data_IF_257382086956
#
_entry.id   IF_257382086956
#
_cell.length_a   1.000
_cell.length_b   1.000
_cell.length_c   1.000
_cell.angle_alpha   90.00
_cell.angle_beta   90.00
_cell.angle_gamma   90.00
#
_symmetry.space_group_name_H-M   'P 1'
#
loop_
_entity.id
_entity.type
_entity.pdbx_description
1 polymer ?
#
# COMPACT_ATOMS: atom_id res chain seq x y z
N UNK A 1 9.33 3.43 -1.81
CA UNK A 1 10.52 3.13 -2.64
C UNK A 1 11.03 4.67 -3.78
N UNK A 2 11.76 4.31 -3.95
CA UNK A 2 13.01 5.49 -4.21
C UNK A 2 13.04 5.21 -5.98
N UNK A 3 13.41 6.26 -6.45
CA UNK A 3 13.51 6.11 -7.90
C UNK A 3 14.50 4.98 -8.22
N UNK A 4 15.72 4.69 -7.72
CA UNK A 4 16.24 4.20 -7.92
C UNK A 4 16.11 2.81 -7.74
N UNK A 5 15.00 2.63 -7.09
CA UNK A 5 14.13 1.45 -6.86
C UNK A 5 14.95 0.54 -5.22
N UNK A 6 15.43 1.66 -4.30
CA UNK A 6 15.46 0.86 -3.05
C UNK A 6 14.58 1.29 -2.11
N UNK A 7 14.10 0.13 -1.38
CA UNK A 7 13.25 0.13 -0.40
C UNK A 7 13.35 0.40 1.30
N UNK A 8 12.92 1.57 1.59
CA UNK A 8 13.02 2.45 2.89
C UNK A 8 12.05 2.83 2.95
N UNK A 9 11.33 3.41 4.39
CA UNK A 9 10.53 4.23 4.72
C UNK A 9 10.71 5.45 4.83
N UNK A 10 9.85 6.73 4.75
CA UNK A 10 10.41 7.82 5.04
C UNK A 10 9.57 8.68 5.79
N UNK A 11 9.70 9.50 6.14
CA UNK A 11 8.54 10.49 6.91
C UNK A 11 8.47 11.59 6.03
N UNK A 12 8.59 11.96 4.76
CA UNK A 12 8.30 12.94 3.57
C UNK A 12 6.84 12.11 3.23
N UNK A 13 5.90 12.68 3.33
CA UNK A 13 4.21 12.30 2.79
C UNK A 13 3.54 13.21 1.91
N UNK A 14 4.91 13.98 1.86
CA UNK A 14 4.72 14.67 0.25
C UNK A 14 5.14 14.40 -1.15
N UNK A 15 6.28 13.55 -0.62
CA UNK A 15 6.52 12.77 -2.17
C UNK A 15 5.86 11.83 -2.31
N UNK A 16 5.82 11.80 -3.98
CA UNK A 16 4.63 10.34 -4.59
C UNK A 16 5.21 9.03 -4.39
N UNK A 17 6.58 8.86 -3.61
CA UNK A 17 7.39 8.09 -4.02
C UNK A 17 6.94 7.18 -2.58
N UNK A 18 5.73 7.64 -2.00
CA UNK A 18 4.80 6.29 -1.10
C UNK A 18 3.78 5.75 -1.56
N UNK A 19 3.56 5.78 -3.07
CA UNK A 19 2.04 5.45 -3.51
C UNK A 19 2.08 4.07 -3.55
N UNK A 20 1.76 3.13 -3.14
CA UNK A 20 1.02 2.14 -4.18
C UNK A 20 -0.11 1.35 -4.57
N UNK A 21 -0.16 0.78 -6.06
CA UNK A 21 -1.27 -0.29 -5.98
C UNK A 21 -1.19 -1.50 -5.10
N UNK A 22 -2.27 -1.79 -4.64
CA UNK A 22 -2.50 -3.16 -3.91
C UNK A 22 -3.44 -3.52 -4.45
N UNK A 23 -2.79 -4.83 -5.52
CA UNK A 23 -3.17 -5.68 -6.75
C UNK A 23 -4.04 -6.92 -6.13
N UNK A 24 -5.21 -7.22 -5.79
CA UNK A 24 -5.05 -8.64 -5.64
C UNK A 24 -5.27 -9.61 -6.48
N UNK A 25 -4.46 -10.39 -6.53
CA UNK A 25 -4.22 -11.57 -7.26
C UNK A 25 -4.64 -12.77 -6.56
N UNK A 26 -5.58 -13.28 -5.70
CA UNK A 26 -5.97 -14.27 -5.20
C UNK A 26 -6.70 -13.67 -3.94
N UNK A 27 -7.15 -15.04 -3.11
CA UNK A 27 -8.00 -14.74 -1.99
C UNK A 27 -6.67 -14.44 -0.69
N UNK A 28 -7.29 -12.78 -0.68
CA UNK A 28 -5.80 -12.54 0.54
C UNK A 28 -4.42 -12.29 0.25
N UNK A 29 -4.22 -12.53 -1.30
CA UNK A 29 -2.97 -12.58 -1.57
C UNK A 29 -2.83 -10.86 -2.70
N UNK A 30 -2.04 -10.44 -2.27
CA UNK A 30 -1.96 -8.48 -3.16
C UNK A 30 -0.41 -8.91 -3.75
N UNK A 31 0.08 -8.37 -4.70
CA UNK A 31 0.89 -7.55 -5.37
C UNK A 31 1.08 -6.18 -5.10
N UNK A 32 2.31 -5.85 -4.40
CA UNK A 32 3.00 -4.39 -4.55
C UNK A 32 3.43 -3.80 -5.18
N UNK A 33 2.44 -2.74 -6.26
CA UNK A 33 3.05 -2.34 -7.18
C UNK A 33 3.54 -0.62 -6.92
N UNK A 34 4.81 0.08 -7.18
CA UNK A 34 5.01 1.41 -6.84
C UNK A 34 4.75 2.19 -7.95
N UNK A 35 3.71 3.12 -7.69
CA UNK A 35 2.55 3.83 -8.19
C UNK A 35 3.48 4.59 -9.84
N UNK A 36 4.49 5.25 -8.83
CA UNK A 36 5.59 5.99 -9.56
C UNK A 36 6.71 5.55 -10.13
N UNK A 37 7.35 4.14 -10.02
CA UNK A 37 8.19 3.38 -10.76
C UNK A 37 8.17 2.14 -11.76
N UNK A 38 6.36 1.86 -10.94
CA UNK A 38 5.79 0.69 -11.68
C UNK A 38 6.43 -0.67 -11.43
N UNK A 39 7.47 -0.75 -10.27
CA UNK A 39 7.78 -1.60 -9.99
C UNK A 39 7.45 -2.64 -8.56
N UNK A 40 7.34 -4.07 -8.70
CA UNK A 40 7.21 -4.65 -8.00
C UNK A 40 8.15 -4.95 -6.97
N UNK A 41 7.53 -4.93 -5.44
CA UNK A 41 7.66 -5.39 -4.35
C UNK A 41 8.04 -6.82 -4.66
N UNK A 42 9.04 -7.48 -4.26
CA UNK A 42 9.41 -9.00 -4.08
C UNK A 42 10.22 -9.31 -2.69
N UNK A 43 10.06 -10.47 -2.79
CA UNK A 43 11.01 -11.19 -1.45
C UNK A 43 11.32 -12.60 -2.10
N UNK A 44 12.76 -12.77 -2.20
CA UNK A 44 13.41 -14.05 -2.60
C UNK A 44 13.50 -14.83 -1.50
N UNK A 45 14.82 -15.87 -1.85
CA UNK A 45 14.43 -17.38 -1.23
C UNK A 45 15.45 -17.55 -0.14
N UNK A 46 16.34 -16.24 0.24
CA UNK A 46 17.15 -16.08 0.90
C UNK A 46 16.27 -14.70 2.20
N UNK A 47 15.13 -14.47 1.58
CA UNK A 47 14.57 -13.48 2.54
C UNK A 47 14.75 -11.55 2.12
N UNK A 48 15.98 -11.41 1.42
CA UNK A 48 15.87 -9.92 1.00
C UNK A 48 14.45 -9.76 0.25
N UNK A 49 14.55 -8.46 0.43
CA UNK A 49 13.12 -7.68 -0.33
C UNK A 49 13.89 -6.68 -1.38
N UNK A 50 13.68 -7.08 -2.54
CA UNK A 50 13.67 -6.06 -3.65
C UNK A 50 12.62 -5.77 -4.99
N UNK A 51 13.49 -5.05 -5.63
CA UNK A 51 12.14 -4.63 -6.37
C UNK A 51 11.85 -5.42 -8.12
N UNK A 52 11.41 -5.65 -8.13
CA UNK A 52 11.12 -6.43 -9.97
C UNK A 52 9.92 -5.70 -10.88
N UNK A 53 10.72 -5.70 -12.00
CA UNK A 53 10.01 -5.24 -12.87
C UNK A 53 8.61 -6.29 -13.84
N UNK A 54 9.22 -7.02 -13.54
CA UNK A 54 8.06 -8.68 -13.67
C UNK A 54 7.07 -8.95 -12.20
N UNK A 55 6.34 -9.31 -12.51
CA UNK A 55 5.21 -9.87 -11.57
C UNK A 55 5.44 -11.63 -11.75
N UNK A 56 6.38 -11.83 -10.74
CA UNK A 56 6.85 -13.45 -10.41
C UNK A 56 6.05 -13.98 -9.14
N UNK A 57 6.27 -15.06 -9.36
CA UNK A 57 5.76 -15.49 -7.91
C UNK A 57 6.14 -15.25 -6.23
N UNK A 58 7.75 -14.59 -6.56
CA UNK A 58 8.22 -13.79 -5.21
C UNK A 58 7.60 -12.48 -4.92
N UNK A 59 6.46 -11.84 -5.75
CA UNK A 59 5.73 -10.87 -5.96
C UNK A 59 4.48 -10.33 -4.95
N UNK A 60 3.97 -12.31 -4.76
CA UNK A 60 3.16 -12.54 -4.04
C UNK A 60 2.97 -12.27 -2.92
N UNK A 61 2.56 -11.65 -1.76
CA UNK A 61 2.02 -11.26 -0.42
C UNK A 61 0.33 -11.87 -0.09
N UNK A 62 0.66 -12.50 0.95
CA UNK A 62 -0.23 -13.19 2.04
C UNK A 62 -0.46 -11.99 3.32
N UNK A 63 -1.57 -11.13 2.70
CA UNK A 63 -2.45 -9.82 3.28
C UNK A 63 -2.83 -11.19 4.91
N UNK A 64 -2.89 -10.52 5.96
CA UNK A 64 -3.29 -11.04 7.33
C UNK A 64 -3.77 -9.65 7.80
N UNK A 65 -5.03 -9.68 8.90
CA UNK A 65 -4.82 -8.87 9.85
C UNK A 65 -4.31 -9.06 11.01
N UNK A 66 -3.90 -8.22 11.97
CA UNK A 66 -2.85 -8.59 13.16
C UNK A 66 -3.64 -7.96 14.04
N UNK A 67 -4.04 -8.16 15.42
CA UNK A 67 -4.96 -7.76 16.27
C UNK A 67 -6.25 -7.02 16.01
N UNK A 68 -6.47 -7.17 14.92
CA UNK A 68 -7.74 -6.53 14.42
C UNK A 68 -7.38 -5.01 13.88
N UNK A 69 -5.87 -4.83 14.13
CA UNK A 69 -5.87 -2.65 13.35
C UNK A 69 -4.26 -2.74 12.66
N UNK A 70 -3.60 -3.93 12.74
CA UNK A 70 -2.53 -3.73 11.54
C UNK A 70 -2.70 -4.83 10.29
N UNK A 71 -2.52 -4.79 9.19
CA UNK A 71 -2.37 -5.70 8.08
C UNK A 71 -0.55 -5.80 8.24
N UNK A 72 -0.62 -7.35 7.81
CA UNK A 72 0.98 -7.66 8.01
C UNK A 72 0.88 -8.55 6.48
N UNK A 73 2.11 -8.03 5.88
CA UNK A 73 2.16 -9.10 4.12
C UNK A 73 3.33 -9.96 4.29
N UNK A 74 2.71 -11.52 4.40
CA UNK A 74 4.02 -12.62 4.53
C UNK A 74 4.38 -13.09 2.99
N UNK A 75 5.22 -13.41 2.83
CA UNK A 75 5.93 -14.45 1.39
C UNK A 75 4.66 -15.54 1.10
N UNK A 76 4.02 -15.90 -0.06
CA UNK A 76 3.83 -16.97 -0.31
C UNK A 76 4.60 -17.61 -0.44
N UNK A 77 6.02 -17.95 -0.67
CA UNK A 77 6.96 -18.86 -1.15
C UNK A 77 7.41 -19.34 0.15
N UNK A 78 7.91 -18.43 1.12
CA UNK A 78 9.24 -18.15 1.77
C UNK A 78 8.85 -18.50 3.20
N UNK A 79 8.92 -19.29 3.68
CA UNK A 79 8.91 -19.68 5.46
C UNK A 79 10.25 -20.27 6.01
N UNK A 80 10.47 -20.27 7.51
CA UNK A 80 11.32 -21.15 7.82
C UNK A 80 11.06 -22.79 7.77
N UNK A 81 12.00 -23.53 6.97
CA UNK A 81 11.49 -24.92 7.14
C UNK A 81 11.04 -25.71 8.31
N UNK A 82 11.75 -25.36 9.53
CA UNK A 82 11.90 -26.40 10.69
C UNK A 82 10.30 -25.39 11.46
N UNK A 83 10.28 -24.32 11.61
CA UNK A 83 9.15 -24.10 12.48
C UNK A 83 7.98 -23.69 11.70
N UNK A 84 8.13 -23.45 10.28
CA UNK A 84 6.98 -23.28 9.39
C UNK A 84 6.53 -22.02 9.42
N UNK A 85 7.29 -21.11 10.08
CA UNK A 85 7.24 -19.34 10.36
C UNK A 85 7.59 -18.98 8.94
N UNK A 86 6.57 -17.59 8.95
CA UNK A 86 6.38 -17.11 7.86
C UNK A 86 7.19 -15.55 7.94
N UNK A 87 7.70 -15.75 6.77
CA UNK A 87 8.68 -13.73 6.72
C UNK A 87 7.84 -13.41 6.22
N UNK A 88 7.87 -12.35 6.54
CA UNK A 88 7.29 -10.84 6.72
C UNK A 88 8.16 -9.50 5.85
N UNK A 89 7.04 -9.09 5.26
CA UNK A 89 7.66 -7.86 4.91
C UNK A 89 7.58 -6.70 6.27
N UNK A 90 8.39 -5.95 6.21
CA UNK A 90 8.88 -4.81 7.22
C UNK A 90 9.99 -4.12 7.62
N UNK A 91 9.66 -3.18 8.13
CA UNK A 91 10.91 -1.75 8.42
C UNK A 91 11.53 -1.82 9.91
N UNK A 92 12.92 -1.47 10.17
CA UNK A 92 13.29 -1.27 11.21
C UNK A 92 12.66 -0.23 11.87
N UNK A 93 13.01 0.45 13.12
CA UNK A 93 12.84 1.58 13.56
C UNK A 93 13.37 2.97 13.10
N UNK A 94 14.64 2.64 12.24
CA UNK A 94 14.95 3.83 11.23
C UNK A 94 14.22 3.40 9.95
N UNK A 95 13.57 2.71 9.87
CA UNK A 95 12.80 2.80 8.15
C UNK A 95 13.40 2.26 7.07
N UNK A 96 14.53 1.26 7.42
CA UNK A 96 14.91 0.56 6.76
C UNK A 96 14.51 -0.79 6.40
N UNK A 97 14.59 -1.72 5.12
CA UNK A 97 13.97 -2.89 5.14
C UNK A 97 14.74 -3.61 5.50
N UNK A 98 14.30 -4.51 6.60
CA UNK A 98 14.47 -5.96 7.06
C UNK A 98 14.38 -7.18 6.12
N UNK A 99 15.29 -8.01 6.02
CA UNK A 99 15.03 -9.30 6.06
C UNK A 99 14.21 -10.47 6.59
N UNK A 100 13.22 -10.81 5.42
CA UNK A 100 11.67 -11.22 6.31
C UNK A 100 12.14 -12.75 6.88
N UNK A 101 12.97 -12.99 7.25
CA UNK A 101 13.22 -14.06 8.31
C UNK A 101 13.27 -13.35 9.54
N UNK A 102 13.95 -12.46 9.38
CA UNK A 102 13.86 -11.06 11.08
C UNK A 102 12.67 -10.44 11.24
N UNK A 103 12.09 -10.47 10.52
CA UNK A 103 10.43 -9.80 10.48
C UNK A 103 9.97 -10.92 11.51
N UNK A 104 8.70 -10.75 12.63
CA UNK A 104 8.20 -11.56 12.80
C UNK A 104 6.77 -10.59 12.68
N UNK A 105 5.88 -11.65 12.99
CA UNK A 105 4.08 -11.11 13.45
C UNK A 105 3.72 -10.25 14.30
N UNK A 106 4.52 -10.68 15.51
CA UNK A 106 3.88 -9.92 16.87
C UNK A 106 4.63 -8.41 16.91
N UNK A 107 5.80 -8.43 16.04
CA UNK A 107 6.68 -7.52 16.34
C UNK A 107 6.37 -5.91 15.32
N UNK A 108 6.17 -4.72 16.12
CA UNK A 108 5.73 -3.49 15.20
C UNK A 108 6.37 -3.44 13.78
N UNK A 109 7.59 -4.33 13.70
CA UNK A 109 8.36 -3.83 12.27
C UNK A 109 7.56 -4.88 11.21
N UNK A 110 6.24 -5.39 11.38
CA UNK A 110 5.66 -6.28 10.64
C UNK A 110 4.57 -5.16 10.21
N UNK A 111 4.19 -4.33 10.80
CA UNK A 111 3.17 -3.54 11.16
C UNK A 111 2.87 -2.63 10.18
N UNK A 112 1.93 -2.49 9.15
CA UNK A 112 1.38 -1.71 8.82
C UNK A 112 0.22 -1.18 8.66
N UNK A 113 -0.46 -0.05 8.11
CA UNK A 113 -1.67 0.69 8.28
C UNK A 113 -2.08 0.99 6.54
N UNK A 114 -2.07 0.46 5.62
CA UNK A 114 -2.44 0.79 4.72
C UNK A 114 -3.64 2.51 4.85
N UNK A 115 -2.91 3.20 4.22
CA UNK A 115 -4.33 4.61 3.98
C UNK A 115 -4.93 4.59 2.71
N UNK A 116 -5.82 4.25 2.19
CA UNK A 116 -6.55 4.25 1.31
C UNK A 116 -6.85 5.99 0.68
N UNK A 117 -6.05 6.08 -0.78
CA UNK A 117 -6.26 7.16 -1.57
C UNK A 117 -7.93 7.19 -2.34
N UNK A 118 -7.80 5.97 -2.95
CA UNK A 118 -8.98 5.94 -3.84
C UNK A 118 -8.72 4.14 -4.52
N UNK A 119 -10.02 3.59 -4.94
CA UNK A 119 -10.60 2.51 -5.63
C UNK A 119 -9.97 2.22 -7.33
N UNK A 120 -9.39 1.54 -7.64
CA UNK A 120 -8.33 1.31 -8.98
C UNK A 120 -9.32 0.66 -9.39
N UNK A 121 -9.42 -0.23 -10.67
CA UNK A 121 -9.30 -1.11 -11.47
C UNK A 121 -7.93 -1.32 -12.04
N UNK A 122 -7.60 -3.06 -11.98
CA UNK A 122 -6.21 -3.44 -12.40
C UNK A 122 -6.44 -4.33 -13.43
N UNK A 123 -6.05 -4.50 -14.41
CA UNK A 123 -5.51 -5.78 -15.27
C UNK A 123 -4.78 -6.54 -14.21
N UNK A 124 -5.34 -8.08 -14.69
CA UNK A 124 -4.33 -8.90 -13.93
C UNK A 124 -3.04 -9.21 -14.27
N UNK A 125 -2.01 -8.69 -13.38
CA UNK A 125 -1.02 -8.69 -14.07
C UNK A 125 -0.17 -9.88 -14.67
N UNK A 126 0.60 -10.49 -15.65
CA UNK A 126 0.93 -11.39 -16.13
C UNK A 126 2.13 -11.99 -15.32
N UNK A 127 1.69 -13.35 -15.14
CA UNK A 127 2.85 -14.15 -13.81
C UNK A 127 3.86 -14.37 -14.96
N UNK A 128 5.21 -14.31 -14.43
CA UNK A 128 6.50 -14.71 -15.02
C UNK A 128 7.63 -15.43 -14.32
N UNK A 129 8.49 -16.44 -14.40
CA UNK A 129 8.92 -17.50 -14.00
C UNK A 129 10.84 -16.39 -12.62
N UNK A 130 10.76 -16.98 -12.27
CA UNK A 130 11.83 -15.96 -11.39
C UNK A 130 13.19 -15.92 -12.52
N UNK A 131 13.87 -14.53 -12.34
CA UNK A 131 15.03 -15.26 -13.42
C UNK A 131 14.88 -14.81 -14.46
N UNK A 132 13.72 -14.63 -15.33
CA UNK A 132 13.49 -14.47 -16.60
C UNK A 132 13.68 -12.61 -16.59
N UNK A 133 13.95 -12.34 -17.74
CA UNK A 133 14.61 -10.92 -18.00
C UNK A 133 13.80 -10.03 -18.94
N UNK A 134 13.00 -8.87 -18.62
CA UNK A 134 12.75 -8.30 -19.77
C UNK A 134 13.21 -8.03 -21.28
N UNK A 135 12.83 -8.27 -22.36
CA UNK A 135 13.19 -7.44 -23.44
C UNK A 135 13.00 -6.10 -22.98
N UNK A 136 14.28 -5.16 -23.25
CA UNK A 136 14.76 -3.86 -23.22
C UNK A 136 13.12 -3.05 -23.89
N UNK A 137 12.55 -3.26 -24.63
CA UNK A 137 11.00 -2.86 -25.41
C UNK A 137 9.99 -3.26 -24.71
N UNK A 138 9.72 -4.40 -24.00
CA UNK A 138 8.61 -4.33 -23.50
C UNK A 138 9.16 -3.97 -21.95
N UNK A 139 10.35 -3.35 -21.65
CA UNK A 139 10.47 -2.93 -20.32
C UNK A 139 9.77 -1.83 -20.06
N UNK A 140 9.77 -0.74 -21.07
CA UNK A 140 9.42 0.27 -21.48
C UNK A 140 7.79 0.28 -21.14
N UNK A 141 7.38 -0.24 -22.36
CA UNK A 141 5.92 -0.64 -22.44
C UNK A 141 5.00 -1.13 -21.12
N UNK A 142 5.54 -2.14 -20.57
CA UNK A 142 5.02 -2.25 -19.27
C UNK A 142 4.98 -1.09 -17.77
N UNK A 143 6.15 -0.28 -18.16
CA UNK A 143 6.16 1.13 -17.28
C UNK A 143 5.46 1.89 -17.81
N UNK A 144 5.08 2.34 -19.04
CA UNK A 144 4.13 2.97 -20.32
C UNK A 144 3.03 3.00 -18.94
N UNK A 145 2.59 1.05 -19.40
CA UNK A 145 1.04 1.03 -18.86
C UNK A 145 0.98 1.47 -17.31
N UNK A 146 1.78 1.25 -16.85
CA UNK A 146 1.85 1.37 -15.18
C UNK A 146 1.69 2.76 -15.05
N UNK A 147 2.18 3.29 -15.72
CA UNK A 147 2.54 5.02 -15.54
C UNK A 147 1.37 5.75 -16.10
N UNK A 148 0.52 4.92 -17.27
CA UNK A 148 -0.99 4.66 -17.62
C UNK A 148 -1.95 5.03 -16.71
N UNK A 149 -2.17 3.64 -15.82
CA UNK A 149 -2.86 3.44 -14.83
C UNK A 149 -2.39 4.18 -13.87
N UNK A 150 -1.42 4.51 -13.57
CA UNK A 150 -1.28 5.62 -12.60
C UNK A 150 -1.32 7.06 -12.80
N UNK A 151 -1.81 7.64 -14.21
CA UNK A 151 -2.20 8.58 -14.22
C UNK A 151 -3.42 8.89 -14.58
N UNK A 152 -4.36 7.36 -14.69
CA UNK A 152 -5.78 7.75 -14.67
C UNK A 152 -6.59 8.08 -13.33
N UNK A 153 -5.74 6.78 -12.28
CA UNK A 153 -5.99 6.95 -11.09
C UNK A 153 -5.80 8.10 -10.33
N UNK A 154 -4.44 8.99 -10.64
CA UNK A 154 -4.42 10.78 -9.92
C UNK A 154 -5.24 11.59 -10.50
N UNK A 155 -5.70 11.63 -12.22
CA UNK A 155 -6.70 12.10 -12.68
C UNK A 155 -8.41 11.67 -12.10
N UNK A 156 -8.22 10.79 -11.74
CA UNK A 156 -9.95 10.53 -11.36
C UNK A 156 -9.76 10.93 -9.57
N UNK A 157 -8.55 11.22 -9.22
CA UNK A 157 -8.52 11.62 -7.52
C UNK A 157 -8.70 13.16 -7.18
N UNK A 158 -8.10 13.77 -8.48
CA UNK A 158 -7.93 15.19 -8.61
C UNK A 158 -9.69 15.47 -9.37
N UNK A 159 -9.86 14.97 -10.02
CA UNK A 159 -11.70 15.00 -10.41
C UNK A 159 -12.21 14.87 -8.93
N UNK A 160 -12.08 14.07 -8.37
CA UNK A 160 -12.63 13.85 -7.32
C UNK A 160 -13.08 15.30 -6.56
N UNK A 161 -11.59 15.51 -6.18
CA UNK A 161 -11.52 17.15 -5.24
C UNK A 161 -12.58 18.27 -5.46
N UNK A 162 -13.03 18.21 -7.06
CA UNK A 162 -13.47 19.28 -7.75
C UNK A 162 -15.30 19.14 -7.31
N UNK A 163 -15.75 18.14 -6.37
CA UNK A 163 -17.03 18.64 -6.70
C UNK A 163 -17.65 19.36 -4.82
N UNK A 164 -16.93 20.22 -4.92
CA UNK A 164 -17.61 21.07 -3.63
C UNK A 164 -18.10 22.39 -3.68
N UNK A 165 -19.79 21.37 -3.95
CA UNK A 165 -20.61 22.54 -4.19
C UNK A 165 -20.80 23.09 -2.65
N UNK A 166 -20.65 24.52 -2.98
CA UNK A 166 -21.02 25.21 -1.76
C UNK A 166 -22.56 25.21 -1.34
N UNK A 167 -22.86 24.98 -0.57
CA UNK A 167 -24.33 25.02 0.13
C UNK A 167 -23.83 25.94 1.46
N UNK A 168 -24.49 27.32 1.88
CA UNK A 168 -24.48 27.76 3.32
C UNK A 168 -25.64 27.01 3.98
N UNK A 169 -25.34 26.19 4.97
CA UNK A 169 -26.39 25.61 5.93
C UNK A 169 -27.19 27.18 6.65
N UNK A 170 -28.57 27.07 6.16
CA UNK A 170 -29.39 28.09 6.63
C UNK A 170 -30.18 27.43 7.87
N UNK A 171 -29.73 27.73 8.96
CA UNK A 171 -30.04 27.26 10.20
C UNK A 171 -31.68 28.46 10.61
N UNK A 172 -32.48 27.77 9.85
CA UNK A 172 -33.53 28.29 10.84
C UNK A 172 -33.87 28.50 12.12
N UNK A 173 -34.60 29.81 12.74
CA UNK A 173 -34.53 29.87 13.77
C UNK A 173 -35.41 29.29 15.06
N UNK A 174 -34.97 29.16 16.20
CA UNK A 174 -35.89 28.93 17.17
C UNK A 174 -35.12 29.72 18.54
N UNK A 175 -36.43 30.58 18.98
CA UNK A 175 -36.62 31.79 19.42
C UNK A 175 -36.28 31.44 21.02
N UNK A 176 -35.26 31.86 22.02
CA UNK A 176 -35.31 31.73 23.24
C UNK A 176 -36.20 31.95 23.98
N UNK A 177 -36.69 30.87 24.60
CA UNK A 177 -37.78 30.73 26.01
C UNK A 177 -37.47 30.97 27.27
N UNK A 178 -37.43 32.18 27.61
CA UNK A 178 -37.31 32.62 29.06
C UNK A 178 -38.37 31.77 30.03
N UNK A 179 -37.75 31.70 30.89
CA UNK A 179 -38.39 30.90 32.39
C UNK A 179 -38.07 32.07 33.39
N UNK A 180 -39.43 32.04 34.20
CA UNK A 180 -39.08 33.25 35.59
C UNK A 180 -38.47 33.15 36.57
N UNK A 181 -37.91 34.05 37.06
CA UNK A 181 -37.33 34.33 38.57
C UNK A 181 -38.46 34.06 39.91
N UNK A 182 -37.81 33.27 40.52
CA UNK A 182 -37.66 33.44 42.27
C UNK A 182 -38.86 32.54 43.00
N UNK A 183 -38.83 32.34 44.35
CA UNK A 183 -38.13 32.79 45.49
C UNK A 183 -37.09 32.64 46.09
N UNK A 184 -36.18 32.95 46.87
CA UNK A 184 -35.88 33.80 48.21
C UNK A 184 -35.41 32.43 49.25
N UNK A 185 -33.96 32.58 49.61
CA UNK A 185 -33.91 32.89 51.02
C UNK A 185 -32.43 33.03 51.25
#
# INVERSE_FOLDING_TARGET
MNPDGSLDGTKDDSSNSSLFNLIPVGLRVVAIQSVKSGLYIAMNGEGHLYTSELFTAECKFKESVFENYYVIYSSMLYRQQESGRAWFLGLNKEGQAMKGNRVKKTKPAAHFLPKPLEVAMYREPSLHDVGETVPKAAAAAAAAAAAAAAAAAAAAAAAATSKSTSEPAMMNGGKPVSKPDKPTT
#
